data_IF_466853233121
#
_entry.id   IF_466853233121
#
_cell.length_a   1.000
_cell.length_b   1.000
_cell.length_c   1.000
_cell.angle_alpha   90.00
_cell.angle_beta   90.00
_cell.angle_gamma   90.00
#
_symmetry.space_group_name_H-M   'P 1'
#
loop_
_entity.id
_entity.type
_entity.pdbx_description
1 polymer ?
#
# COMPACT_ATOMS: atom_id res chain seq x y z
N UNK A 1 22.72 23.51 12.25
CA UNK A 1 22.24 24.17 11.50
C UNK A 1 21.18 23.56 10.74
N UNK A 2 20.47 23.65 10.04
CA UNK A 2 19.71 22.69 8.48
C UNK A 2 20.48 23.21 7.71
N UNK A 3 21.16 22.05 7.31
CA UNK A 3 21.48 22.12 5.79
C UNK A 3 21.38 21.47 4.71
N UNK A 4 21.03 21.51 3.50
CA UNK A 4 20.82 21.20 2.75
C UNK A 4 21.62 20.78 1.47
N UNK A 5 22.04 19.10 0.53
CA UNK A 5 22.92 19.17 0.37
C UNK A 5 22.58 18.60 -1.36
N UNK A 6 21.77 19.15 -2.32
CA UNK A 6 21.31 18.09 -3.53
C UNK A 6 21.57 16.83 -3.96
N UNK A 7 20.88 15.71 -4.35
CA UNK A 7 21.45 14.62 -4.92
C UNK A 7 21.20 14.92 -6.27
N UNK A 8 21.78 15.07 -7.60
CA UNK A 8 21.20 15.61 -9.03
C UNK A 8 21.27 13.90 -9.66
N UNK A 9 21.70 13.38 -8.97
CA UNK A 9 21.41 11.77 -9.42
C UNK A 9 20.07 10.80 -8.94
N UNK A 10 19.33 11.65 -7.87
CA UNK A 10 18.00 11.63 -7.27
C UNK A 10 16.94 11.79 -8.85
N UNK A 11 16.93 11.23 -9.18
CA UNK A 11 15.27 12.01 -10.51
C UNK A 11 14.48 11.07 -10.12
N UNK A 12 13.30 11.35 -9.55
CA UNK A 12 12.27 10.39 -9.34
C UNK A 12 11.33 10.94 -10.50
N UNK A 13 10.45 9.71 -11.06
CA UNK A 13 9.55 10.10 -12.50
C UNK A 13 8.39 11.14 -12.14
N UNK A 14 8.61 11.71 -12.86
CA UNK A 14 7.84 13.03 -12.80
C UNK A 14 5.78 12.29 -13.91
N UNK A 15 5.44 11.49 -12.84
CA UNK A 15 4.34 10.75 -12.57
C UNK A 15 3.17 11.68 -13.32
N UNK A 16 3.08 12.98 -12.97
CA UNK A 16 2.19 13.67 -13.47
C UNK A 16 2.46 14.33 -14.78
N UNK A 17 3.64 14.86 -15.09
CA UNK A 17 3.68 14.81 -16.74
C UNK A 17 3.20 13.53 -17.77
N UNK A 18 3.00 12.77 -17.59
CA UNK A 18 2.26 11.33 -18.07
C UNK A 18 0.91 12.34 -18.49
N UNK A 19 -0.09 12.81 -17.67
CA UNK A 19 -1.01 13.23 -17.87
C UNK A 19 -1.34 14.64 -18.26
N UNK A 20 -0.49 15.38 -18.45
CA UNK A 20 -0.20 16.59 -19.01
C UNK A 20 0.99 16.94 -20.01
N UNK A 21 0.78 15.94 -20.80
CA UNK A 21 1.94 15.86 -22.38
C UNK A 21 2.67 17.29 -22.72
N UNK A 22 3.28 17.93 -22.47
CA UNK A 22 3.44 19.29 -23.53
C UNK A 22 2.67 19.07 -24.83
N UNK A 23 2.17 20.83 -25.34
CA UNK A 23 1.15 20.81 -26.19
C UNK A 23 1.83 21.13 -27.77
N UNK A 24 2.43 19.24 -27.96
CA UNK A 24 2.85 19.26 -29.32
C UNK A 24 1.75 18.50 -30.20
N UNK A 25 2.09 18.43 -31.36
CA UNK A 25 1.26 18.13 -32.02
C UNK A 25 0.81 16.18 -31.91
N UNK A 26 1.95 15.59 -31.84
CA UNK A 26 2.37 14.16 -31.42
C UNK A 26 1.44 14.07 -30.41
N UNK A 27 1.82 14.71 -29.12
CA UNK A 27 0.80 13.90 -27.89
C UNK A 27 -0.80 14.32 -28.18
N UNK A 28 -1.08 15.05 -29.08
CA UNK A 28 -2.87 14.60 -29.22
C UNK A 28 -2.94 13.54 -29.53
N UNK A 29 -2.42 12.87 -30.44
CA UNK A 29 -2.69 11.82 -31.38
C UNK A 29 -2.27 10.37 -30.58
N UNK A 30 -1.49 11.07 -29.78
CA UNK A 30 -1.25 9.68 -28.62
C UNK A 30 -2.26 9.58 -27.67
N UNK A 31 -2.77 10.81 -27.11
CA UNK A 31 -4.10 10.75 -25.92
C UNK A 31 -5.05 9.80 -26.70
N UNK A 32 -5.03 9.94 -27.86
CA UNK A 32 -6.72 9.16 -29.01
C UNK A 32 -6.52 7.64 -28.75
N UNK A 33 -4.73 7.31 -28.69
CA UNK A 33 -4.11 5.83 -29.25
C UNK A 33 -4.29 5.08 -27.60
N UNK A 34 -4.08 5.69 -26.48
CA UNK A 34 -3.28 5.63 -25.45
C UNK A 34 -4.11 4.70 -24.39
N UNK A 35 -5.58 5.05 -24.99
CA UNK A 35 -6.87 4.61 -23.96
C UNK A 35 -6.91 3.41 -23.99
N UNK A 36 -5.36 2.49 -23.53
CA UNK A 36 -5.34 1.43 -22.94
C UNK A 36 -5.79 0.91 -21.65
N UNK A 37 -6.42 0.04 -20.83
CA UNK A 37 -6.52 -0.12 -19.98
C UNK A 37 -5.91 -0.31 -18.62
N UNK A 38 -4.46 -0.02 -18.85
CA UNK A 38 -3.45 -0.44 -18.11
C UNK A 38 -2.27 0.52 -18.13
N UNK A 39 -1.92 1.28 -16.64
CA UNK A 39 -0.89 1.92 -16.49
C UNK A 39 0.60 1.20 -17.25
N UNK A 40 1.18 2.10 -17.71
CA UNK A 40 2.46 1.13 -17.90
C UNK A 40 2.99 0.94 -16.46
N UNK A 41 3.53 -0.34 -16.69
CA UNK A 41 3.78 -0.72 -15.90
C UNK A 41 5.21 -0.36 -15.37
N UNK A 42 5.49 0.06 -14.52
CA UNK A 42 6.73 0.76 -14.37
C UNK A 42 8.11 -0.04 -14.93
N UNK A 43 8.68 0.28 -16.12
CA UNK A 43 9.83 -0.68 -16.77
C UNK A 43 10.55 -1.19 -15.60
N UNK A 44 11.12 -2.39 -15.69
CA UNK A 44 11.93 -3.32 -15.22
C UNK A 44 13.58 -3.05 -15.09
N UNK A 45 13.33 -1.39 -15.83
CA UNK A 45 15.18 -1.25 -15.44
C UNK A 45 15.12 -0.09 -14.49
N UNK A 46 14.13 0.19 -13.88
CA UNK A 46 14.82 0.90 -12.82
C UNK A 46 13.38 1.13 -11.71
N UNK A 47 13.40 0.34 -10.87
CA UNK A 47 12.64 0.08 -9.65
C UNK A 47 12.23 1.40 -8.96
N UNK A 48 12.32 2.83 -9.31
CA UNK A 48 12.90 3.75 -8.79
C UNK A 48 12.12 3.66 -7.25
N UNK A 49 11.32 3.43 -7.07
CA UNK A 49 10.29 3.22 -5.68
C UNK A 49 11.51 2.35 -4.83
N UNK A 50 12.57 1.55 -5.41
CA UNK A 50 13.71 0.70 -4.67
C UNK A 50 14.59 0.99 -4.08
N UNK A 51 14.87 2.94 -4.40
CA UNK A 51 16.46 3.47 -4.73
C UNK A 51 16.44 3.40 -3.09
N UNK A 52 17.20 3.43 -3.03
CA UNK A 52 18.14 4.24 -1.11
C UNK A 52 18.23 5.65 -1.26
N UNK A 53 18.52 6.07 -2.81
CA UNK A 53 18.84 7.53 -2.46
C UNK A 53 17.29 8.39 -1.89
N UNK A 54 17.85 9.72 -2.03
CA UNK A 54 16.94 10.92 -1.87
C UNK A 54 16.94 12.16 -2.10
N UNK A 55 16.42 12.91 -2.42
CA UNK A 55 16.92 14.52 -2.75
C UNK A 55 17.64 15.11 -1.90
N UNK A 56 18.39 14.44 -0.61
CA UNK A 56 19.47 15.22 -0.05
C UNK A 56 20.43 13.83 -0.24
N UNK A 57 21.55 14.23 -0.74
CA UNK A 57 22.79 13.21 -0.89
C UNK A 57 23.26 12.63 0.66
N UNK A 58 22.98 13.25 1.62
CA UNK A 58 23.42 13.00 3.37
C UNK A 58 22.54 11.57 3.46
N UNK A 59 21.53 12.07 3.26
CA UNK A 59 20.48 11.62 3.55
C UNK A 59 20.18 9.82 2.90
N UNK A 60 19.61 8.41 3.22
CA UNK A 60 19.25 7.57 2.83
C UNK A 60 18.59 6.87 3.11
N UNK A 61 17.62 6.30 2.00
CA UNK A 61 16.21 5.50 2.77
C UNK A 61 17.27 3.96 3.10
N UNK A 62 16.63 3.34 4.25
CA UNK A 62 17.48 2.12 4.76
C UNK A 62 16.53 0.75 3.10
N UNK A 63 17.24 -0.28 2.99
CA UNK A 63 16.61 -1.01 2.45
C UNK A 63 15.89 -1.56 3.37
N UNK A 64 14.92 -3.27 3.02
CA UNK A 64 14.07 -3.96 3.35
C UNK A 64 15.21 -4.89 4.19
N UNK A 65 14.41 -4.63 5.64
CA UNK A 65 15.59 -5.66 6.62
C UNK A 65 16.56 -5.41 6.70
N UNK A 66 17.79 -4.15 6.49
CA UNK A 66 18.32 -3.94 6.62
C UNK A 66 18.39 -2.87 8.06
N UNK A 67 19.97 -3.35 8.83
CA UNK A 67 20.41 -2.73 9.96
C UNK A 67 21.50 -2.02 9.79
N UNK A 68 21.45 -0.95 9.78
CA UNK A 68 22.62 -0.03 10.19
C UNK A 68 23.46 0.22 11.02
N UNK A 69 24.44 0.26 11.58
CA UNK A 69 25.10 0.67 12.68
C UNK A 69 26.09 2.32 12.35
N UNK A 70 26.46 2.55 13.34
CA UNK A 70 28.10 3.84 12.63
C UNK A 70 29.17 2.93 12.43
N UNK A 71 29.16 1.85 12.07
CA UNK A 71 30.46 1.02 11.69
C UNK A 71 30.43 -0.02 10.63
N UNK A 72 29.06 -0.30 10.44
CA UNK A 72 28.55 -1.90 9.43
C UNK A 72 27.11 -1.45 9.24
N UNK A 73 26.82 -2.16 7.63
CA UNK A 73 25.50 -2.18 7.26
C UNK A 73 25.30 -3.69 7.04
N UNK A 74 23.79 -4.44 7.12
CA UNK A 74 23.27 -5.67 6.88
C UNK A 74 21.95 -6.29 6.79
N UNK A 75 22.26 -6.58 5.79
CA UNK A 75 20.57 -7.17 5.53
C UNK A 75 20.61 -8.41 6.49
N UNK A 76 19.48 -8.48 6.92
CA UNK A 76 19.39 -9.46 7.80
C UNK A 76 18.06 -11.29 7.30
N UNK A 77 17.29 -10.60 6.28
CA UNK A 77 16.64 -11.51 6.24
C UNK A 77 16.88 -12.55 4.75
N UNK A 78 17.13 -14.14 5.09
CA UNK A 78 16.92 -14.90 4.21
C UNK A 78 16.17 -16.12 3.96
N UNK A 79 15.09 -16.12 3.19
CA UNK A 79 14.82 -17.40 2.82
C UNK A 79 14.92 -18.52 2.45
N UNK A 80 13.90 -19.27 2.80
CA UNK A 80 14.63 -21.18 3.29
C UNK A 80 13.80 -21.96 2.18
N UNK A 81 12.72 -21.69 2.08
CA UNK A 81 11.55 -22.09 1.00
C UNK A 81 11.18 -23.52 1.95
N UNK A 82 11.60 -23.46 3.12
CA UNK A 82 10.79 -24.90 3.76
C UNK A 82 9.56 -25.10 3.76
N UNK A 83 8.91 -23.97 4.00
CA UNK A 83 7.48 -24.09 3.45
C UNK A 83 7.05 -24.22 2.68
N UNK A 84 5.87 -25.34 2.12
CA UNK A 84 5.65 -25.98 0.97
C UNK A 84 4.21 -26.06 1.45
N UNK A 85 3.52 -26.73 2.12
CA UNK A 85 2.05 -27.31 2.47
C UNK A 85 1.20 -25.94 2.70
N UNK A 86 0.40 -26.15 1.46
CA UNK A 86 -0.75 -24.77 1.36
C UNK A 86 -1.04 -24.94 2.35
N UNK A 87 -1.81 -26.01 3.41
CA UNK A 87 -3.05 -25.96 4.58
C UNK A 87 -1.93 -25.51 5.83
N UNK A 88 -1.11 -25.48 5.45
CA UNK A 88 0.14 -25.17 6.90
C UNK A 88 0.09 -23.70 6.43
N UNK A 89 0.62 -23.07 5.06
CA UNK A 89 0.70 -22.25 4.68
C UNK A 89 -0.53 -20.89 4.92
N UNK A 90 -1.68 -21.59 5.09
CA UNK A 90 -3.22 -20.72 5.43
C UNK A 90 -3.51 -21.13 6.66
N UNK A 91 -2.92 -21.73 7.57
CA UNK A 91 -3.31 -22.12 9.15
C UNK A 91 -2.31 -20.88 9.14
N UNK A 92 -0.82 -20.92 9.52
CA UNK A 92 0.20 -19.41 9.88
C UNK A 92 -0.11 -18.21 9.36
N UNK A 93 -0.43 -18.13 8.37
CA UNK A 93 -1.29 -17.35 7.94
C UNK A 93 -2.52 -16.59 8.34
N UNK A 94 -3.44 -17.12 8.39
CA UNK A 94 -4.85 -16.55 9.23
C UNK A 94 -4.39 -16.50 10.89
N UNK A 95 -3.49 -17.19 11.52
CA UNK A 95 -3.27 -17.31 13.13
C UNK A 95 -2.83 -16.06 12.96
N UNK A 96 -1.66 -15.57 12.34
CA UNK A 96 -1.07 -14.19 12.36
C UNK A 96 -2.03 -13.01 12.09
N UNK A 97 -2.60 -13.02 11.19
CA UNK A 97 -3.81 -11.73 10.73
C UNK A 97 -4.83 -11.76 11.62
N UNK A 98 -4.93 -12.92 12.48
CA UNK A 98 -6.14 -13.34 14.00
C UNK A 98 -5.16 -12.23 14.71
N UNK A 99 -3.75 -12.43 15.15
CA UNK A 99 -3.20 -12.33 16.74
C UNK A 99 -3.07 -11.13 16.65
N UNK A 100 -2.64 -10.07 15.02
CA UNK A 100 -1.91 -9.09 14.72
C UNK A 100 -3.39 -8.00 15.13
N UNK A 101 -4.21 -8.50 14.47
CA UNK A 101 -5.75 -7.73 14.97
C UNK A 101 -6.19 -7.54 16.35
N UNK A 102 -5.93 -9.13 17.28
CA UNK A 102 -6.18 -8.78 18.43
C UNK A 102 -5.10 -7.91 19.33
N UNK A 103 -4.06 -8.05 18.84
CA UNK A 103 -2.86 -6.99 19.00
C UNK A 103 -2.95 -5.62 19.46
N UNK A 104 -3.09 -5.71 18.33
CA UNK A 104 -3.62 -3.85 17.98
C UNK A 104 -4.57 -3.42 18.67
N UNK A 105 -5.80 -3.70 18.96
CA UNK A 105 -7.21 -3.59 19.86
C UNK A 105 -6.58 -3.91 20.99
N UNK A 106 -5.85 -4.53 21.50
CA UNK A 106 -5.73 -4.59 23.29
C UNK A 106 -4.44 -3.52 23.22
N UNK A 107 -3.89 -3.32 22.46
CA UNK A 107 -2.91 -2.48 22.56
C UNK A 107 -3.00 -0.78 22.85
N UNK A 108 -4.06 -0.59 21.42
CA UNK A 108 -5.10 0.72 21.20
C UNK A 108 -6.55 0.51 21.49
N UNK A 109 -7.35 0.47 22.69
CA UNK A 109 -8.38 -0.20 22.82
C UNK A 109 -9.42 1.15 23.35
N UNK A 110 -9.30 2.25 22.43
CA UNK A 110 -9.51 3.37 22.39
C UNK A 110 -9.78 4.02 20.95
N UNK A 111 -9.32 3.73 20.46
CA UNK A 111 -8.66 3.83 18.95
C UNK A 111 -10.04 3.52 18.01
N UNK A 112 -10.75 4.24 16.95
CA UNK A 112 -11.50 4.07 16.18
C UNK A 112 -10.16 3.54 14.85
N UNK A 113 -11.23 1.99 14.43
CA UNK A 113 -10.59 1.13 13.19
C UNK A 113 -11.04 1.21 11.87
N UNK A 114 -10.68 2.01 11.22
CA UNK A 114 -10.75 2.35 9.92
C UNK A 114 -10.29 1.37 8.60
N UNK A 115 -11.05 0.25 8.27
CA UNK A 115 -10.41 -0.56 7.24
C UNK A 115 -10.90 0.00 5.50
N UNK A 116 -9.69 0.67 4.56
CA UNK A 116 -10.21 0.90 3.42
C UNK A 116 -10.21 -0.63 2.49
N UNK A 117 -11.85 -0.94 2.21
CA UNK A 117 -12.02 -2.50 1.77
C UNK A 117 -12.55 -2.29 0.15
N UNK A 118 -11.90 -2.76 -0.56
CA UNK A 118 -12.28 -3.46 -1.69
C UNK A 118 -11.80 -4.25 -1.90
N UNK A 119 -11.24 -5.27 -2.48
CA UNK A 119 -10.61 -6.43 -2.55
C UNK A 119 -10.54 -7.54 -1.35
N UNK A 120 -10.43 -9.21 -1.91
CA UNK A 120 -10.09 -9.97 -0.91
C UNK A 120 -9.19 -9.58 -0.18
N UNK A 121 -7.57 -8.78 -0.46
CA UNK A 121 -7.05 -8.65 0.64
C UNK A 121 -7.11 -7.62 1.94
N UNK A 122 -7.87 -6.45 1.53
CA UNK A 122 -9.23 -6.05 2.17
C UNK A 122 -9.73 -6.82 3.42
N UNK A 123 -10.45 -7.67 2.91
CA UNK A 123 -11.57 -7.89 3.37
C UNK A 123 -11.01 -9.16 4.77
N UNK A 124 -9.96 -9.91 3.74
CA UNK A 124 -9.65 -10.88 4.91
C UNK A 124 -9.23 -10.04 6.44
N UNK A 125 -9.05 -8.91 6.09
CA UNK A 125 -9.05 -8.40 7.67
C UNK A 125 -10.40 -8.33 8.51
N UNK A 126 -11.29 -7.87 7.56
CA UNK A 126 -12.89 -8.03 8.58
C UNK A 126 -13.30 -9.12 8.84
N UNK A 127 -12.56 -10.29 8.27
CA UNK A 127 -12.94 -11.94 8.49
C UNK A 127 -11.98 -11.97 10.28
N UNK A 128 -11.17 -11.43 10.67
CA UNK A 128 -10.89 -11.65 11.43
C UNK A 128 -11.47 -11.39 12.81
N UNK A 129 -11.44 -12.21 13.79
CA UNK A 129 -12.74 -11.75 14.94
C UNK A 129 -12.02 -10.63 15.84
N UNK A 130 -13.20 -9.21 16.27
CA UNK A 130 -13.23 -8.73 16.29
C UNK A 130 -13.56 -8.73 18.05
N UNK A 131 -12.94 -7.42 18.92
CA UNK A 131 -12.92 -7.30 20.44
C UNK A 131 -14.64 -6.85 20.37
N UNK A 132 -14.41 -5.63 19.80
CA UNK A 132 -15.79 -4.40 19.28
C UNK A 132 -16.16 -4.26 18.35
N UNK A 133 -16.79 -5.14 17.55
CA UNK A 133 -17.47 -4.26 16.18
C UNK A 133 -17.40 -3.46 16.12
N UNK A 134 -18.25 -2.19 16.94
CA UNK A 134 -18.87 -1.07 16.70
C UNK A 134 -17.70 0.02 16.43
N UNK A 135 -16.15 -0.44 16.41
CA UNK A 135 -15.25 0.87 16.31
C UNK A 135 -14.72 0.12 15.25
N UNK A 136 -15.01 -0.75 14.72
CA UNK A 136 -14.49 -1.34 13.41
C UNK A 136 -15.45 -0.61 12.14
N UNK A 137 -15.15 0.45 11.09
CA UNK A 137 -15.55 1.61 10.51
C UNK A 137 -14.96 0.87 8.89
N UNK A 138 -15.57 0.64 8.02
CA UNK A 138 -15.66 0.72 6.64
C UNK A 138 -15.49 1.96 5.57
N UNK A 139 -13.96 2.03 4.86
CA UNK A 139 -14.06 2.97 4.02
C UNK A 139 -13.84 2.20 2.53
N UNK A 140 -14.92 2.65 1.39
CA UNK A 140 -15.10 1.89 0.23
C UNK A 140 -15.35 3.00 -0.55
N UNK A 141 -15.16 2.58 -2.09
CA UNK A 141 -15.34 3.63 -2.94
C UNK A 141 -15.94 3.57 -4.01
N UNK A 142 -16.94 4.25 -4.81
CA UNK A 142 -17.45 3.59 -6.07
C UNK A 142 -16.39 3.22 -7.07
N UNK A 143 -16.50 2.08 -8.06
CA UNK A 143 -17.65 1.41 -8.34
C UNK A 143 -17.45 0.48 -7.30
N UNK A 144 -16.89 0.02 -6.63
CA UNK A 144 -16.43 -1.12 -5.52
C UNK A 144 -17.72 -0.91 -4.39
N UNK A 145 -18.06 0.06 -3.86
CA UNK A 145 -18.72 0.52 -2.77
C UNK A 145 -20.12 -0.75 -2.48
N UNK A 146 -20.77 -0.89 -3.52
CA UNK A 146 -22.32 -1.70 -3.28
C UNK A 146 -21.77 -2.91 -3.44
N UNK A 147 -21.02 -3.55 -4.21
CA UNK A 147 -19.97 -5.29 -4.16
C UNK A 147 -19.31 -5.22 -2.58
N UNK A 148 -18.87 -4.40 -1.92
CA UNK A 148 -18.86 -4.77 -0.76
C UNK A 148 -19.49 -4.52 0.07
N UNK A 149 -20.62 -3.40 0.33
CA UNK A 149 -21.68 -3.86 1.20
C UNK A 149 -22.36 -4.93 0.93
N UNK A 150 -22.74 -5.56 -0.48
CA UNK A 150 -23.16 -7.26 -0.42
C UNK A 150 -22.44 -8.62 0.00
N UNK A 151 -21.17 -7.99 -0.22
CA UNK A 151 -20.15 -9.06 0.62
C UNK A 151 -20.27 -8.94 2.19
N UNK A 152 -20.22 -7.83 2.64
CA UNK A 152 -20.42 -7.43 4.07
C UNK A 152 -21.09 -8.26 4.77
N UNK A 153 -23.11 -8.08 4.08
CA UNK A 153 -23.81 -8.94 4.58
C UNK A 153 -24.36 -10.31 4.40
N UNK A 154 -23.60 -10.65 3.29
CA UNK A 154 -23.50 -11.81 3.16
C UNK A 154 -22.73 -12.72 4.22
N UNK A 155 -21.37 -12.36 4.52
CA UNK A 155 -20.63 -12.56 5.65
C UNK A 155 -20.83 -12.67 6.96
N UNK A 156 -22.05 -11.98 6.78
CA UNK A 156 -22.46 -11.43 8.56
C UNK A 156 -21.32 -10.32 9.15
N UNK A 157 -20.75 -9.40 8.23
CA UNK A 157 -20.17 -8.82 9.03
C UNK A 157 -20.91 -7.01 9.04
N UNK A 158 -20.45 -6.63 9.91
CA UNK A 158 -21.64 -5.45 10.85
C UNK A 158 -20.52 -4.36 11.06
N UNK A 159 -20.24 -3.42 10.16
CA UNK A 159 -19.34 -2.20 10.79
C UNK A 159 -19.95 -1.09 11.52
N UNK A 160 -19.02 -0.50 12.41
CA UNK A 160 -20.16 0.51 13.68
C UNK A 160 -20.29 1.82 12.26
N UNK A 161 -19.46 2.14 11.21
CA UNK A 161 -20.13 3.25 10.08
C UNK A 161 -19.46 2.75 9.14
N UNK A 162 -20.04 3.76 7.88
CA UNK A 162 -19.80 3.31 6.62
C UNK A 162 -19.40 4.19 5.79
N UNK A 163 -17.95 4.22 5.88
CA UNK A 163 -17.66 5.93 4.54
C UNK A 163 -17.27 5.23 3.24
N UNK A 164 -18.32 6.40 2.56
CA UNK A 164 -18.28 6.22 0.93
C UNK A 164 -17.49 7.38 0.46
N UNK A 165 -16.51 6.85 -0.84
CA UNK A 165 -16.04 7.89 -1.75
C UNK A 165 -16.68 8.08 -3.49
N UNK A 166 -17.03 8.69 -3.84
CA UNK A 166 -18.00 8.70 -5.10
C UNK A 166 -16.85 8.39 -6.32
N UNK A 167 -15.23 9.04 -6.22
CA UNK A 167 -14.47 9.00 -6.78
C UNK A 167 -14.31 9.86 -7.39
N UNK A 168 -15.09 11.22 -7.45
CA UNK A 168 -14.58 12.77 -7.72
C UNK A 168 -13.46 13.41 -7.24
N UNK A 169 -12.66 13.93 -8.42
CA UNK A 169 -11.65 14.72 -7.47
C UNK A 169 -11.70 16.13 -7.20
N UNK A 170 -12.04 15.65 -5.85
CA UNK A 170 -12.13 17.23 -5.16
C UNK A 170 -10.86 17.98 -4.54
N UNK A 171 -9.79 17.50 -5.17
CA UNK A 171 -8.50 17.83 -4.41
C UNK A 171 -8.13 19.04 -4.82
N UNK A 172 -7.52 20.40 -3.71
CA UNK A 172 -7.19 21.35 -4.45
C UNK A 172 -5.74 21.09 -4.68
N UNK A 173 -5.36 22.52 -4.69
CA UNK A 173 -3.86 22.28 -4.98
C UNK A 173 -2.86 22.11 -3.94
N UNK A 174 -3.24 22.71 -3.05
CA UNK A 174 -2.48 22.50 -1.45
C UNK A 174 -2.29 20.81 -1.24
N UNK A 175 -3.72 20.14 -1.17
CA UNK A 175 -3.88 18.67 -1.11
C UNK A 175 -2.64 18.40 -2.33
N UNK A 176 -2.86 18.24 -3.08
CA UNK A 176 -2.00 18.09 -3.85
C UNK A 176 -0.15 18.00 -3.82
N UNK A 177 0.14 19.32 -3.29
CA UNK A 177 1.53 19.33 -3.23
C UNK A 177 1.47 19.38 -1.43
N UNK A 178 1.15 19.13 -0.59
CA UNK A 178 1.11 18.15 0.48
C UNK A 178 1.13 16.65 0.06
N UNK A 179 0.39 16.27 -0.71
CA UNK A 179 0.80 14.64 -1.20
C UNK A 179 1.98 14.71 -1.60
N UNK A 180 2.78 15.31 -2.63
CA UNK A 180 3.66 15.38 -2.85
C UNK A 180 4.99 15.67 -1.70
N UNK A 181 4.78 16.49 -0.92
CA UNK A 181 5.95 16.91 0.36
C UNK A 181 5.67 15.41 1.33
N UNK A 182 4.51 15.00 1.53
CA UNK A 182 4.32 13.44 2.39
C UNK A 182 4.89 11.98 1.84
N UNK A 183 4.90 12.21 0.47
CA UNK A 183 5.50 11.48 -0.50
C UNK A 183 7.09 11.10 -0.18
N UNK A 184 7.35 12.29 -0.11
CA UNK A 184 8.96 12.32 -0.02
C UNK A 184 9.34 12.18 -1.93
N UNK A 185 8.76 13.20 -2.62
CA UNK A 185 9.05 12.22 -4.06
C UNK A 185 8.55 10.81 -4.20
N UNK A 186 8.96 9.54 -3.34
CA UNK A 186 8.79 8.68 -3.18
C UNK A 186 7.36 7.78 -3.60
N UNK A 187 6.64 8.73 -3.87
CA UNK A 187 5.03 8.33 -4.30
C UNK A 187 4.45 8.85 -5.27
N UNK A 188 3.89 8.26 -6.29
CA UNK A 188 2.73 8.53 -7.32
C UNK A 188 1.72 8.84 -6.71
N UNK A 189 1.76 10.49 -6.44
CA UNK A 189 0.50 11.45 -6.09
C UNK A 189 -0.55 10.74 -6.73
N UNK A 190 -0.58 10.29 -7.38
CA UNK A 190 -1.80 10.01 -8.49
C UNK A 190 -2.51 8.20 -7.56
N UNK A 191 -1.54 7.97 -7.26
CA UNK A 191 -2.01 6.31 -6.39
C UNK A 191 -2.68 6.72 -5.08
N UNK A 192 -1.81 8.04 -4.30
CA UNK A 192 -2.42 8.64 -3.36
C UNK A 192 -3.63 9.42 -3.07
N UNK A 193 -4.73 8.92 -4.20
CA UNK A 193 -5.93 9.59 -4.67
C UNK A 193 -6.92 10.33 -2.90
N UNK A 194 -6.97 9.54 -2.31
CA UNK A 194 -7.75 9.85 -1.06
C UNK A 194 -7.57 10.14 -0.10
N UNK A 195 -6.48 10.62 0.70
CA UNK A 195 -5.41 11.04 1.46
C UNK A 195 -6.07 11.82 2.07
N UNK A 196 -7.03 13.24 1.52
CA UNK A 196 -7.60 14.40 2.08
C UNK A 196 -9.10 13.71 3.00
N UNK A 197 -9.68 12.74 1.90
CA UNK A 197 -10.67 11.67 2.36
C UNK A 197 -10.37 11.20 3.84
N UNK A 198 -9.03 10.58 4.01
CA UNK A 198 -8.76 9.63 5.21
C UNK A 198 -8.41 10.79 6.06
N UNK A 199 -8.21 12.20 5.90
CA UNK A 199 -8.22 13.52 6.87
C UNK A 199 -9.23 13.93 7.62
N UNK A 200 -10.25 13.97 6.42
CA UNK A 200 -11.55 14.04 7.02
C UNK A 200 -12.21 13.41 8.32
N UNK A 201 -11.93 11.66 7.86
CA UNK A 201 -12.06 11.12 8.77
C UNK A 201 -11.68 11.01 9.81
N UNK A 202 -10.35 10.93 9.99
CA UNK A 202 -9.48 11.25 11.07
C UNK A 202 -10.13 12.73 11.46
N UNK A 203 -10.01 13.47 11.35
CA UNK A 203 -10.85 15.13 11.96
C UNK A 203 -12.19 14.32 12.72
N UNK A 204 -13.22 13.66 12.00
CA UNK A 204 -14.51 13.29 12.23
C UNK A 204 -14.46 12.79 13.11
N UNK A 205 -13.38 10.98 13.43
CA UNK A 205 -13.33 10.65 14.62
C UNK A 205 -12.48 11.28 15.98
N UNK A 206 -12.00 12.57 15.99
CA UNK A 206 -11.37 12.75 17.08
C UNK A 206 -9.88 12.28 17.18
N UNK A 207 -9.52 12.22 15.64
CA UNK A 207 -7.85 11.58 15.79
C UNK A 207 -7.26 10.80 15.97
N UNK A 208 -7.85 10.04 17.21
CA UNK A 208 -7.86 8.52 17.90
C UNK A 208 -8.24 7.35 16.93
N UNK A 209 -7.86 7.46 15.26
CA UNK A 209 -8.24 6.29 14.38
C UNK A 209 -6.55 5.89 13.83
N UNK A 210 -6.59 4.42 13.87
CA UNK A 210 -6.14 3.36 12.80
C UNK A 210 -6.29 3.50 11.72
N UNK A 211 -5.94 3.33 10.50
CA UNK A 211 -6.27 3.31 9.13
C UNK A 211 -6.05 1.63 9.05
N UNK A 212 -6.12 1.14 8.17
CA UNK A 212 -6.31 -0.55 7.76
C UNK A 212 -6.42 -0.75 6.30
N UNK A 213 -5.45 -1.59 5.43
CA UNK A 213 -5.50 -1.80 4.68
C UNK A 213 -4.85 -3.26 4.24
N UNK A 214 -5.75 -4.22 3.07
CA UNK A 214 -5.05 -5.43 2.78
C UNK A 214 -3.38 -5.28 1.84
N UNK A 215 -2.57 -4.13 1.68
CA UNK A 215 -1.43 -4.20 1.00
C UNK A 215 -0.27 -5.33 1.51
N UNK A 216 0.16 -5.59 0.64
CA UNK A 216 0.99 -7.43 0.42
C UNK A 216 0.05 -8.19 0.32
N UNK A 217 -1.24 -8.77 0.66
CA UNK A 217 -1.94 -9.80 0.56
C UNK A 217 -1.97 -10.67 -0.91
N UNK A 218 -1.74 -9.74 -1.61
CA UNK A 218 -1.62 -10.55 -2.54
C UNK A 218 -0.53 -10.99 -3.65
N UNK A 219 0.88 -10.08 -3.32
CA UNK A 219 1.88 -10.95 -3.21
C UNK A 219 2.52 -12.36 -2.76
N UNK A 220 2.12 -11.92 -1.75
CA UNK A 220 2.11 -13.23 -0.57
C UNK A 220 1.28 -14.77 -0.62
N UNK A 221 0.01 -14.45 -1.41
CA UNK A 221 -1.02 -15.24 -1.27
C UNK A 221 -1.52 -15.69 -2.62
N UNK A 222 -1.21 -15.55 -3.62
CA UNK A 222 -1.99 -15.32 -4.89
C UNK A 222 -0.25 -15.28 -6.08
N UNK A 223 0.50 -13.98 -6.01
CA UNK A 223 1.45 -13.48 -7.13
C UNK A 223 2.49 -14.68 -7.15
N UNK A 224 2.82 -15.53 -6.14
CA UNK A 224 3.82 -16.81 -6.42
C UNK A 224 3.74 -17.29 -8.33
N UNK A 225 2.13 -17.12 -8.13
CA UNK A 225 1.99 -17.78 -9.49
C UNK A 225 1.83 -16.91 -10.54
N UNK A 226 1.87 -15.65 -10.49
CA UNK A 226 1.89 -14.88 -11.41
C UNK A 226 3.76 -14.44 -11.66
N UNK A 227 4.18 -14.01 -10.48
CA UNK A 227 5.93 -14.15 -10.86
C UNK A 227 6.14 -15.41 -11.57
N UNK A 228 6.24 -16.54 -11.06
CA UNK A 228 6.62 -18.46 -12.35
C UNK A 228 5.61 -17.75 -13.73
N UNK A 229 5.62 -17.03 -14.04
CA UNK A 229 5.27 -16.72 -15.36
C UNK A 229 5.97 -15.87 -15.96
N UNK A 230 6.90 -15.21 -15.37
CA UNK A 230 7.81 -13.63 -15.95
C UNK A 230 8.73 -13.84 -15.35
N UNK A 231 9.24 -14.45 -14.86
CA UNK A 231 10.82 -15.02 -13.87
C UNK A 231 10.57 -16.27 -13.41
N UNK A 232 10.23 -17.45 -13.78
CA UNK A 232 10.03 -18.74 -13.53
C UNK A 232 10.08 -19.20 -11.74
N UNK A 233 11.40 -20.19 -11.97
CA UNK A 233 11.52 -20.35 -10.11
C UNK A 233 12.29 -20.11 -9.79
N UNK A 234 12.95 -18.96 -10.36
CA UNK A 234 13.70 -17.71 -9.64
C UNK A 234 13.27 -17.46 -8.77
N UNK A 235 13.82 -18.29 -6.87
CA UNK A 235 13.44 -17.56 -6.09
C UNK A 235 13.70 -15.83 -5.25
N UNK A 236 15.38 -15.92 -6.15
CA UNK A 236 15.48 -14.48 -5.69
C UNK A 236 15.42 -13.20 -6.05
N UNK A 237 15.05 -13.47 -7.46
CA UNK A 237 13.37 -12.77 -8.17
C UNK A 237 12.38 -12.23 -7.38
N UNK A 238 11.82 -13.39 -7.15
CA UNK A 238 10.62 -13.50 -6.39
C UNK A 238 10.53 -12.37 -5.05
N UNK A 239 12.10 -12.52 -4.25
CA UNK A 239 11.70 -11.73 -2.84
C UNK A 239 12.60 -10.62 -3.30
N UNK A 240 13.30 -10.40 -4.12
CA UNK A 240 13.62 -8.93 -4.66
C UNK A 240 12.30 -8.27 -5.41
N UNK A 241 11.37 -9.12 -5.88
CA UNK A 241 10.30 -8.34 -6.15
C UNK A 241 9.68 -7.57 -5.16
N UNK A 242 8.89 -9.13 -4.33
CA UNK A 242 8.43 -8.32 -3.08
C UNK A 242 9.28 -7.46 -2.14
N UNK A 243 10.40 -7.71 -1.89
CA UNK A 243 11.00 -6.30 -1.33
C UNK A 243 10.85 -5.06 -1.68
N UNK A 244 10.96 -4.37 -3.47
CA UNK A 244 11.19 -3.53 -4.03
C UNK A 244 9.62 -3.32 -3.56
N UNK A 245 8.48 -3.73 -4.20
CA UNK A 245 7.01 -3.61 -4.18
C UNK A 245 6.53 -3.41 -2.55
N UNK A 246 6.62 -4.04 -1.85
CA UNK A 246 5.90 -4.04 -0.60
C UNK A 246 6.59 -3.25 0.73
N UNK A 247 7.91 -3.90 0.30
CA UNK A 247 8.36 -2.52 1.58
C UNK A 247 8.93 -1.27 0.80
N UNK A 248 9.48 -1.24 0.08
CA UNK A 248 9.56 -0.16 -0.77
C UNK A 248 7.89 0.97 -1.10
N UNK A 249 7.20 0.12 -2.07
CA UNK A 249 6.27 0.71 -2.92
C UNK A 249 4.98 0.99 -2.33
N UNK A 250 4.49 -0.06 -1.58
CA UNK A 250 3.38 -0.19 -0.09
C UNK A 250 4.11 0.33 0.59
N UNK A 251 4.95 0.11 1.51
CA UNK A 251 5.63 0.84 2.65
C UNK A 251 5.64 2.30 2.70
N UNK A 252 5.87 2.73 1.72
CA UNK A 252 6.33 4.36 1.64
C UNK A 252 4.59 5.00 1.52
N UNK A 253 3.76 4.03 1.14
CA UNK A 253 2.09 4.58 1.38
C UNK A 253 1.76 4.67 2.58
N UNK A 254 2.39 3.22 3.57
CA UNK A 254 1.95 4.03 5.07
C UNK A 254 2.97 4.99 5.46
N UNK A 255 3.63 5.52 5.21
CA UNK A 255 4.38 6.67 5.91
C UNK A 255 3.68 7.89 5.29
N UNK A 256 3.22 7.88 3.94
CA UNK A 256 2.36 9.18 3.24
C UNK A 256 1.01 9.39 4.35
N UNK A 257 1.00 8.18 4.57
CA UNK A 257 -0.42 8.21 5.68
C UNK A 257 -0.06 8.75 6.40
N UNK A 258 0.49 8.50 7.66
CA UNK A 258 1.10 9.20 9.05
C UNK A 258 1.56 10.32 8.55
N UNK A 259 1.71 11.14 7.49
CA UNK A 259 2.75 12.33 7.41
C UNK A 259 1.43 13.08 6.72
N UNK A 260 0.40 13.07 5.93
CA UNK A 260 -1.09 13.54 5.50
C UNK A 260 -2.26 13.95 6.84
N UNK A 261 -2.54 12.53 7.33
CA UNK A 261 -3.78 12.31 8.09
C UNK A 261 -3.25 12.53 9.74
N UNK A 262 -1.70 12.04 10.15
CA UNK A 262 -1.91 11.78 11.46
C UNK A 262 -1.96 10.59 12.21
N UNK A 263 -2.33 10.09 11.35
CA UNK A 263 -2.92 8.43 11.63
C UNK A 263 -2.00 6.92 11.14
N UNK A 264 -1.45 6.40 11.86
CA UNK A 264 -0.69 4.99 11.38
C UNK A 264 -1.87 4.55 9.93
N UNK A 265 -1.37 3.89 9.18
CA UNK A 265 -1.66 2.88 8.42
C UNK A 265 -1.28 1.61 8.31
N UNK A 266 -2.21 0.44 8.72
CA UNK A 266 -1.79 -1.06 9.37
C UNK A 266 -1.91 -1.91 8.27
N UNK A 267 -1.42 -3.19 7.93
CA UNK A 267 -1.93 -4.21 7.58
C UNK A 267 -1.24 -5.36 7.80
N UNK A 268 -1.46 -6.07 8.49
CA UNK A 268 -1.28 -7.26 9.06
C UNK A 268 -0.52 -8.08 8.25
N UNK A 269 -0.17 -8.04 7.48
CA UNK A 269 0.59 -8.36 6.39
C UNK A 269 1.97 -8.30 6.01
N UNK A 270 2.50 -6.68 7.08
CA UNK A 270 3.44 -6.06 7.30
C UNK A 270 3.87 -6.25 8.68
N UNK A 271 3.37 -7.53 9.55
CA UNK A 271 3.42 -7.98 10.82
C UNK A 271 5.05 -8.62 10.81
N UNK A 272 5.76 -8.54 11.52
CA UNK A 272 7.13 -9.22 12.23
C UNK A 272 7.13 -10.57 11.93
N UNK A 273 5.73 -10.73 12.41
CA UNK A 273 5.16 -12.44 12.90
C UNK A 273 5.02 -13.12 11.42
N UNK A 274 3.91 -12.37 10.56
CA UNK A 274 4.12 -13.16 9.25
C UNK A 274 5.34 -12.99 8.33
N UNK A 275 5.90 -11.98 8.34
CA UNK A 275 7.07 -11.98 7.64
C UNK A 275 8.09 -13.05 8.73
N UNK A 276 8.55 -13.29 9.28
CA UNK A 276 9.72 -14.12 10.24
C UNK A 276 8.76 -15.65 10.48
N UNK A 277 7.77 -16.14 10.01
CA UNK A 277 7.03 -17.32 10.31
C UNK A 277 6.14 -17.78 9.55
N UNK A 278 6.08 -16.88 7.95
CA UNK A 278 5.47 -17.22 6.78
C UNK A 278 6.24 -17.18 5.67
N UNK A 279 6.49 -15.81 5.67
CA UNK A 279 7.16 -15.53 3.77
C UNK A 279 9.02 -15.50 4.08
N UNK A 280 9.72 -15.51 5.43
CA UNK A 280 10.71 -15.99 4.89
C UNK A 280 11.11 -17.53 5.15
N UNK A 281 9.85 -18.67 4.98
CA UNK A 281 9.95 -19.91 4.91
C UNK A 281 9.28 -20.65 3.52
N UNK A 282 8.76 -19.30 3.06
CA UNK A 282 7.58 -19.94 1.87
C UNK A 282 8.52 -20.34 0.83
N UNK A 283 8.05 -21.32 0.47
CA UNK A 283 8.76 -21.63 -1.36
C UNK A 283 8.08 -21.23 -1.97
N UNK A 284 8.46 -20.44 -2.89
CA UNK A 284 7.21 -19.87 -3.65
C UNK A 284 6.48 -20.61 -4.79
N UNK A 285 7.04 -21.87 -5.27
CA UNK A 285 6.64 -23.06 -5.55
C UNK A 285 4.94 -23.48 -5.50
N UNK A 286 5.30 -23.58 -3.99
CA UNK A 286 3.94 -23.80 -3.35
C UNK A 286 2.54 -23.48 -3.72
N UNK A 287 2.74 -22.21 -4.60
CA UNK A 287 1.40 -21.96 -4.62
C UNK A 287 1.60 -21.76 -6.19
N UNK A 288 0.37 -22.18 -7.03
CA UNK A 288 0.17 -22.29 -8.61
C UNK A 288 -0.39 -20.84 -8.96
N UNK A 289 -0.72 -20.54 -9.81
CA UNK A 289 -1.14 -19.97 -10.86
C UNK A 289 -2.70 -20.00 -10.45
N UNK A 290 -3.40 -21.28 -10.22
CA UNK A 290 -4.98 -21.45 -9.96
C UNK A 290 -5.23 -21.40 -8.55
N UNK A 291 -4.01 -20.86 -7.65
CA UNK A 291 -4.29 -20.87 -6.16
C UNK A 291 -4.22 -19.81 -5.52
N UNK A 292 -5.64 -19.30 -5.04
CA UNK A 292 -5.65 -18.20 -4.26
C UNK A 292 -5.74 -18.94 -2.96
N UNK A 293 -4.80 -18.97 -2.51
CA UNK A 293 -4.90 -19.59 -0.77
C UNK A 293 -5.75 -18.33 0.44
N UNK A 294 -5.98 -17.07 -0.30
CA UNK A 294 -7.11 -15.88 0.20
C UNK A 294 -8.42 -16.49 1.05
N UNK A 295 -8.81 -17.35 0.28
CA UNK A 295 -10.18 -18.23 0.14
C UNK A 295 -10.75 -19.13 0.98
N UNK A 296 -9.43 -19.67 1.49
CA UNK A 296 -8.77 -20.80 2.81
C UNK A 296 -8.58 -20.34 4.06
N UNK A 297 -7.78 -19.27 3.18
CA UNK A 297 -7.23 -18.20 4.69
C UNK A 297 -8.50 -17.57 5.30
N UNK A 298 -9.64 -16.72 4.44
CA UNK A 298 -10.71 -16.43 4.96
C UNK A 298 -11.65 -17.16 5.68
N UNK A 299 -11.71 -18.08 4.71
CA UNK A 299 -12.51 -19.07 5.62
C UNK A 299 -12.32 -19.93 6.76
N UNK A 300 -11.32 -20.10 7.35
CA UNK A 300 -10.36 -19.77 8.07
C UNK A 300 -10.25 -19.35 9.15
N UNK A 301 -10.55 -17.75 8.87
CA UNK A 301 -10.53 -16.94 10.02
C UNK A 301 -11.90 -16.90 10.51
N UNK A 302 -12.78 -16.87 9.86
CA UNK A 302 -14.46 -16.64 9.85
C UNK A 302 -15.22 -18.13 10.80
N UNK A 303 -14.41 -19.09 10.14
CA UNK A 303 -14.92 -20.37 11.17
C UNK A 303 -15.66 -20.77 9.65
N UNK A 304 -16.01 -20.67 8.51
CA UNK A 304 -17.29 -21.04 8.06
C UNK A 304 -16.96 -20.40 6.38
N UNK A 305 -17.65 -21.23 5.25
CA UNK A 305 -17.29 -20.71 3.62
C UNK A 305 -17.41 -19.27 3.89
N UNK A 306 -16.98 -18.39 2.78
CA UNK A 306 -16.91 -17.10 2.89
C UNK A 306 -17.67 -16.84 1.41
N UNK A 307 -18.27 -16.02 1.31
CA UNK A 307 -19.27 -15.38 -0.17
C UNK A 307 -18.69 -14.48 -0.78
N UNK A 308 -17.34 -14.72 -1.22
CA UNK A 308 -16.61 -13.75 -2.34
C UNK A 308 -17.50 -13.03 -3.33
N UNK A 309 -17.06 -12.12 -3.36
CA UNK A 309 -17.87 -11.43 -4.82
C UNK A 309 -16.82 -11.77 -6.28
N UNK A 310 -17.72 -11.95 -7.25
CA UNK A 310 -17.06 -12.72 -8.56
C UNK A 310 -16.39 -11.24 -9.54
N UNK A 311 -16.37 -10.46 -9.13
CA UNK A 311 -15.56 -9.24 -9.49
C UNK A 311 -15.15 -8.12 -8.53
N UNK A 312 -14.01 -7.03 -8.48
CA UNK A 312 -13.42 -6.17 -7.91
C UNK A 312 -13.09 -4.85 -8.40
N UNK A 313 -14.22 -4.63 -9.58
CA UNK A 313 -13.46 -3.21 -10.20
C UNK A 313 -12.49 -2.33 -9.52
N UNK A 314 -11.89 -1.41 -10.00
CA UNK A 314 -10.86 -0.44 -9.91
C UNK A 314 -11.45 0.71 -9.92
N UNK A 315 -11.41 1.77 -9.09
CA UNK A 315 -11.95 3.13 -9.19
C UNK A 315 -11.40 3.64 -10.43
N UNK A 316 -12.12 4.70 -11.28
CA UNK A 316 -11.38 5.00 -12.47
C UNK A 316 -10.17 6.15 -12.05
N UNK A 317 -9.23 6.34 -13.17
CA UNK A 317 -7.73 6.55 -12.95
C UNK A 317 -7.79 8.22 -12.20
N UNK A 318 -7.54 8.96 -11.18
CA UNK A 318 -7.11 10.04 -10.61
C UNK A 318 -6.15 10.88 -11.31
N UNK A 319 -7.33 11.98 -12.20
CA UNK A 319 -6.42 12.60 -13.03
C UNK A 319 -6.63 13.75 -11.70
N UNK A 320 -5.40 14.54 -11.67
CA UNK A 320 -4.92 16.37 -10.88
C UNK A 320 -6.09 17.30 -11.75
N UNK A 321 -6.39 18.19 -11.05
CA UNK A 321 -6.93 19.08 -11.40
C UNK A 321 -6.14 19.81 -12.52
N UNK A 322 -4.67 20.27 -12.33
CA UNK A 322 -3.29 20.83 -12.87
C UNK A 322 -1.65 20.25 -12.59
N UNK A 323 -1.62 20.63 -13.47
CA UNK A 323 -0.13 19.85 -13.56
C UNK A 323 0.82 20.48 -12.18
N UNK A 324 1.49 20.04 -11.65
CA UNK A 324 2.71 20.42 -10.66
C UNK A 324 3.98 19.78 -11.05
N UNK A 325 4.69 20.67 -10.73
CA UNK A 325 6.40 20.68 -10.85
C UNK A 325 6.44 19.83 -9.29
N UNK A 326 6.56 18.45 -9.17
CA UNK A 326 6.24 18.36 -7.64
C UNK A 326 7.89 18.39 -7.55
N UNK A 327 8.88 18.30 -8.02
CA UNK A 327 10.32 17.97 -7.77
C UNK A 327 10.38 19.91 -7.40
N UNK A 328 10.16 20.55 -7.78
CA UNK A 328 9.90 21.67 -7.44
C UNK A 328 9.40 22.67 -6.51
N UNK A 329 8.22 21.74 -6.00
CA UNK A 329 7.43 21.75 -5.11
C UNK A 329 8.19 21.58 -3.78
N UNK A 330 8.68 20.39 -3.96
CA UNK A 330 9.30 19.54 -2.44
C UNK A 330 10.71 20.58 -2.56
N UNK A 331 11.53 20.69 -2.89
CA UNK A 331 12.50 21.74 -2.89
C UNK A 331 12.26 22.94 -2.29
N UNK A 332 10.96 23.57 -2.79
CA UNK A 332 10.52 24.99 -2.01
C UNK A 332 10.41 24.62 -0.42
N UNK A 333 9.73 23.35 -0.21
CA UNK A 333 9.48 22.83 1.14
C UNK A 333 10.80 22.70 2.14
N UNK A 334 11.32 22.29 1.09
CA UNK A 334 12.79 21.80 1.80
C UNK A 334 13.50 23.25 2.20
N UNK A 335 13.86 23.78 1.07
CA UNK A 335 14.31 25.70 1.67
C UNK A 335 13.30 26.19 2.85
N UNK A 336 12.31 26.20 2.54
CA UNK A 336 11.13 26.89 3.87
C UNK A 336 12.24 26.31 5.11
N UNK A 337 11.43 24.99 5.01
CA UNK A 337 11.98 24.09 6.32
C UNK A 337 13.24 24.76 7.09
N UNK A 338 14.50 24.70 6.29
CA UNK A 338 15.77 24.59 6.39
C UNK A 338 15.99 26.54 6.79
N UNK A 339 15.08 27.28 6.14
CA UNK A 339 15.15 28.13 6.82
C UNK A 339 14.57 28.98 8.39
N UNK A 340 13.22 28.04 8.30
CA UNK A 340 12.44 28.12 9.54
C UNK A 340 12.89 27.95 10.83
N UNK A 341 14.09 26.90 10.35
CA UNK A 341 14.99 26.18 11.65
C UNK A 341 16.12 27.21 11.91
N UNK A 342 16.35 28.15 11.38
CA UNK A 342 17.08 29.26 11.81
C UNK A 342 17.00 30.39 12.77
#
# INVERSE_FOLDING_TARGET
AGSFEPDDEFRPPDFLAEHFPPASLGSRIARNLSLRDEPPQPSRRDAWYATSRTIDRRVSKLRAFETVTASSASVSFAPDGTLRDTAEIVERSARHVAQFVRDVETRFPRHQQVVLTGAKDSQLIWLAPKADASRWHVLSAEPNRPIVAAWMERNGVWPGRVFGHDTRNDESAEDLERKIVCGDLMSDATHIRWMPAMARIHAELGGACLFWGGTMSGPAHVFAGAHRRLDGTDRDAFFRSHFERTASWQGNYHQVFVNFTGSPYLSPYHSREIWDDVFRHLDPAAVTKETDLRDRIGERLLGRPVGWPAESPGPARWIPKAYLDARAVYLRHVRDSVASSR
#
